data_IF_289899842380
#
_entry.id   IF_289899842380
#
_cell.length_a   1.000
_cell.length_b   1.000
_cell.length_c   1.000
_cell.angle_alpha   90.00
_cell.angle_beta   90.00
_cell.angle_gamma   90.00
#
_symmetry.space_group_name_H-M   'P 1'
#
loop_
_entity.id
_entity.type
_entity.pdbx_description
1 polymer ?
#
# COMPACT_ATOMS: atom_id res chain seq x y z
N UNK A 1 -13.21 -67.71 -34.89
CA UNK A 1 -12.35 -68.37 -36.35
C UNK A 1 -12.74 -66.91 -37.73
N UNK A 2 -12.05 -66.49 -38.24
CA UNK A 2 -11.65 -65.85 -38.87
C UNK A 2 -12.63 -64.62 -39.69
N UNK A 3 -12.92 -63.63 -39.76
CA UNK A 3 -11.54 -62.54 -40.44
C UNK A 3 -12.62 -62.21 -42.10
N UNK A 4 -12.90 -61.57 -42.52
CA UNK A 4 -11.95 -60.36 -43.46
C UNK A 4 -12.36 -59.13 -43.85
N UNK A 5 -11.80 -58.13 -43.90
CA UNK A 5 -12.11 -56.91 -44.46
C UNK A 5 -11.96 -56.61 -46.07
N UNK A 6 -12.74 -55.33 -46.16
CA UNK A 6 -11.79 -54.16 -46.97
C UNK A 6 -12.34 -53.03 -47.05
N UNK A 7 -11.90 -52.32 -46.48
CA UNK A 7 -11.31 -51.00 -47.14
C UNK A 7 -12.19 -50.10 -48.79
N UNK A 8 -12.33 -48.82 -48.36
CA UNK A 8 -11.31 -47.75 -48.09
C UNK A 8 -11.82 -46.79 -48.28
N UNK A 9 -11.21 -45.06 -47.85
CA UNK A 9 -11.24 -44.16 -48.61
C UNK A 9 -12.40 -43.13 -48.82
N UNK A 10 -12.49 -41.77 -48.51
CA UNK A 10 -12.05 -40.81 -48.27
C UNK A 10 -12.24 -39.27 -47.65
N UNK A 11 -11.22 -38.75 -46.58
CA UNK A 11 -11.01 -37.52 -45.91
C UNK A 11 -11.54 -36.40 -46.86
N UNK A 12 -12.26 -35.36 -46.32
CA UNK A 12 -12.43 -34.03 -46.94
C UNK A 12 -12.46 -33.24 -45.19
N UNK A 13 -11.63 -33.10 -44.50
CA UNK A 13 -10.79 -31.20 -44.61
C UNK A 13 -11.62 -30.56 -44.62
N UNK A 14 -12.10 -29.49 -42.99
CA UNK A 14 -11.77 -28.36 -42.57
C UNK A 14 -12.64 -27.55 -43.61
N UNK A 15 -13.35 -26.04 -42.46
CA UNK A 15 -12.44 -25.76 -41.74
C UNK A 15 -13.73 -25.37 -40.44
N UNK A 16 -13.50 -24.44 -39.18
CA UNK A 16 -13.88 -23.74 -38.50
C UNK A 16 -15.16 -22.98 -38.58
N UNK A 17 -16.32 -22.36 -37.64
CA UNK A 17 -16.48 -20.94 -37.49
C UNK A 17 -17.32 -21.32 -36.19
N UNK A 18 -16.31 -20.82 -34.94
CA UNK A 18 -17.10 -19.13 -34.42
C UNK A 18 -17.59 -19.46 -33.69
N UNK A 19 -18.16 -20.17 -32.29
CA UNK A 19 -19.15 -20.10 -31.18
C UNK A 19 -18.50 -18.96 -30.16
N UNK A 20 -18.98 -17.97 -31.02
CA UNK A 20 -19.04 -16.47 -30.32
C UNK A 20 -18.83 -16.53 -28.74
N UNK A 21 -17.98 -16.27 -28.16
CA UNK A 21 -17.35 -15.97 -26.87
C UNK A 21 -18.30 -14.92 -26.41
N UNK A 22 -19.56 -14.62 -26.00
CA UNK A 22 -19.72 -13.83 -25.17
C UNK A 22 -18.92 -13.58 -23.61
N UNK A 23 -17.82 -13.28 -23.92
CA UNK A 23 -17.16 -12.53 -23.07
C UNK A 23 -17.85 -10.73 -22.26
N UNK A 24 -18.68 -11.05 -21.40
CA UNK A 24 -19.05 -9.50 -20.59
C UNK A 24 -17.98 -8.99 -19.96
N UNK A 25 -17.37 -8.58 -20.68
CA UNK A 25 -16.04 -7.73 -19.96
C UNK A 25 -16.95 -6.43 -19.28
N UNK A 26 -17.58 -6.67 -18.08
CA UNK A 26 -17.90 -5.27 -17.44
C UNK A 26 -16.79 -4.72 -17.09
N UNK A 27 -16.12 -3.89 -17.57
CA UNK A 27 -15.27 -2.75 -17.21
C UNK A 27 -16.27 -2.38 -16.24
N UNK A 28 -15.97 -2.50 -14.89
CA UNK A 28 -16.19 -2.41 -13.44
C UNK A 28 -15.46 -0.72 -13.42
N UNK A 29 -15.89 0.10 -14.00
CA UNK A 29 -15.53 1.54 -13.51
C UNK A 29 -15.14 1.32 -12.42
N UNK A 30 -14.58 1.67 -11.70
CA UNK A 30 -13.50 1.60 -10.15
C UNK A 30 -13.23 3.11 -10.08
N UNK A 31 -14.18 3.70 -9.88
CA UNK A 31 -14.08 4.58 -9.10
C UNK A 31 -13.14 4.53 -7.70
N UNK A 32 -12.43 4.88 -7.76
CA UNK A 32 -11.73 4.72 -7.20
C UNK A 32 -12.15 5.83 -5.80
N UNK A 33 -12.92 5.08 -4.36
CA UNK A 33 -13.00 6.54 -3.74
C UNK A 33 -12.07 7.09 -3.36
N UNK A 34 -12.38 8.65 -3.64
CA UNK A 34 -11.54 9.55 -2.85
C UNK A 34 -11.35 9.38 -1.64
N UNK A 35 -11.37 8.16 -0.73
CA UNK A 35 -11.04 7.89 0.63
C UNK A 35 -10.51 6.33 0.43
N UNK A 36 -10.06 5.89 -0.47
CA UNK A 36 -10.13 4.45 -0.42
C UNK A 36 -8.84 4.25 0.80
N UNK A 37 -7.89 5.04 0.69
CA UNK A 37 -6.49 4.85 1.41
C UNK A 37 -6.92 4.74 2.73
N UNK A 38 -7.75 5.56 2.97
CA UNK A 38 -8.82 6.13 4.22
C UNK A 38 -9.56 4.52 4.87
N UNK A 39 -10.17 4.01 3.80
CA UNK A 39 -11.14 2.96 4.32
C UNK A 39 -10.06 1.82 4.47
N UNK A 40 -9.17 1.54 3.83
CA UNK A 40 -8.11 0.78 4.04
C UNK A 40 -7.20 1.09 5.34
N UNK A 41 -7.01 2.23 5.81
CA UNK A 41 -6.39 2.12 7.06
C UNK A 41 -6.80 1.92 7.94
N UNK A 42 -8.41 2.18 8.14
CA UNK A 42 -9.39 1.88 9.48
C UNK A 42 -9.88 0.25 9.16
N UNK A 43 -9.48 -0.46 8.09
CA UNK A 43 -9.54 -1.76 8.02
C UNK A 43 -8.33 -2.15 8.43
N UNK A 44 -7.00 -1.86 8.88
CA UNK A 44 -5.90 -2.15 9.09
C UNK A 44 -6.00 -2.79 11.05
N UNK A 45 -5.00 -3.97 11.45
CA UNK A 45 -5.31 -4.48 12.20
C UNK A 45 -4.43 -3.14 13.34
N UNK A 46 -4.35 -2.81 14.33
CA UNK A 46 -3.51 -2.25 14.71
C UNK A 46 -2.39 -2.78 15.46
N UNK A 47 -1.17 -1.61 15.36
CA UNK A 47 0.07 -2.23 15.45
C UNK A 47 0.55 -1.35 17.15
N UNK A 48 1.39 -2.24 17.85
CA UNK A 48 1.58 -1.37 18.94
C UNK A 48 2.37 -0.05 18.90
N UNK A 49 1.60 1.10 19.37
CA UNK A 49 2.04 2.41 19.28
C UNK A 49 3.68 2.77 20.06
N UNK A 50 4.72 3.06 19.17
CA UNK A 50 6.03 3.53 19.77
C UNK A 50 5.66 4.86 20.30
N UNK A 51 5.29 5.84 19.14
CA UNK A 51 5.16 7.08 19.95
C UNK A 51 4.46 7.99 18.85
N UNK A 52 3.74 9.14 19.48
CA UNK A 52 2.44 10.16 19.16
C UNK A 52 3.75 11.43 19.75
N UNK A 53 4.36 11.95 17.93
CA UNK A 53 4.62 13.10 18.08
C UNK A 53 3.63 14.22 17.64
N UNK A 54 3.96 15.23 18.30
CA UNK A 54 2.93 16.51 17.68
C UNK A 54 3.87 17.50 17.54
N UNK A 55 4.13 18.25 17.09
CA UNK A 55 4.98 19.77 16.39
C UNK A 55 4.35 20.76 16.04
N UNK A 56 4.09 22.02 16.66
CA UNK A 56 3.80 23.40 16.10
C UNK A 56 5.02 23.60 15.76
N UNK A 57 5.54 23.85 14.62
CA UNK A 57 5.80 24.57 13.79
C UNK A 57 7.37 25.46 14.01
N UNK A 58 7.50 25.83 15.00
CA UNK A 58 8.79 26.59 15.51
C UNK A 58 9.99 25.75 15.69
N UNK A 59 10.01 24.25 15.00
CA UNK A 59 10.96 23.87 14.93
C UNK A 59 10.91 22.27 14.22
N UNK A 60 11.51 22.23 13.33
CA UNK A 60 11.40 21.01 12.04
C UNK A 60 11.77 19.40 12.83
N UNK A 61 10.37 18.71 12.68
CA UNK A 61 9.94 17.82 13.80
C UNK A 61 11.06 16.80 13.33
N UNK A 62 11.39 16.34 14.06
CA UNK A 62 12.38 14.53 13.91
C UNK A 62 11.65 13.92 14.61
N UNK A 63 11.14 12.57 14.34
CA UNK A 63 11.28 11.56 15.09
C UNK A 63 12.29 11.30 15.94
N UNK A 64 11.29 11.03 17.29
CA UNK A 64 12.36 10.76 18.47
C UNK A 64 13.91 9.68 18.39
N UNK A 65 14.85 9.75 18.89
CA UNK A 65 15.58 8.28 18.54
C UNK A 65 15.07 7.24 19.38
N UNK A 66 14.14 7.10 20.51
CA UNK A 66 13.43 6.53 20.79
C UNK A 66 12.42 5.37 20.36
N UNK A 67 11.39 6.54 19.02
CA UNK A 67 10.43 6.22 18.40
C UNK A 67 11.33 5.31 17.24
N UNK A 68 12.36 5.63 16.85
CA UNK A 68 13.02 5.13 15.80
C UNK A 68 13.69 3.44 16.05
N UNK A 69 14.03 3.26 17.00
CA UNK A 69 14.47 2.30 17.84
C UNK A 69 13.43 1.10 17.80
N UNK A 70 12.26 1.85 18.52
CA UNK A 70 11.06 0.77 19.06
C UNK A 70 10.63 0.08 16.92
N UNK A 71 10.45 1.16 16.24
CA UNK A 71 9.84 0.65 14.76
C UNK A 71 11.21 -0.09 14.54
N UNK A 72 12.01 -0.28 14.43
CA UNK A 72 13.41 -1.31 14.20
C UNK A 72 12.86 -2.67 15.34
N UNK A 73 12.66 -2.28 16.38
CA UNK A 73 12.62 -3.65 17.59
C UNK A 73 10.92 -4.42 16.74
N UNK A 74 10.08 -3.20 16.57
CA UNK A 74 8.57 -3.61 15.73
C UNK A 74 9.04 -4.28 14.24
N UNK A 75 9.66 -3.92 13.43
CA UNK A 75 10.25 -4.23 12.40
C UNK A 75 10.60 -5.98 12.65
N UNK A 76 11.61 -6.01 13.98
CA UNK A 76 11.62 -7.60 14.13
C UNK A 76 11.05 -8.45 14.32
N UNK A 77 10.16 -8.01 14.83
CA UNK A 77 9.31 -8.70 15.78
C UNK A 77 7.55 -8.77 15.36
N UNK A 78 6.96 -8.49 16.37
CA UNK A 78 5.13 -8.13 15.94
C UNK A 78 5.07 -6.23 15.47
N UNK A 79 5.95 -6.10 14.70
CA UNK A 79 5.28 -4.87 13.96
C UNK A 79 5.31 -3.61 14.96
N UNK A 80 5.43 -2.69 14.83
CA UNK A 80 4.79 -1.32 15.67
C UNK A 80 4.76 -0.34 14.40
N UNK A 81 3.56 0.97 15.91
CA UNK A 81 3.31 1.93 14.56
C UNK A 81 3.94 3.35 15.29
N UNK A 82 4.49 4.28 14.66
CA UNK A 82 4.90 5.79 14.67
C UNK A 82 3.74 6.71 14.24
N UNK A 83 3.17 7.34 15.16
CA UNK A 83 2.01 8.79 14.45
C UNK A 83 3.30 9.79 14.80
N UNK A 84 3.21 10.84 14.08
CA UNK A 84 3.62 12.35 13.87
C UNK A 84 2.41 13.37 13.05
N UNK A 85 2.35 14.36 13.78
CA UNK A 85 1.69 15.17 13.10
C UNK A 85 2.08 16.80 13.14
N UNK A 86 2.68 17.22 12.15
CA UNK A 86 3.06 18.26 11.61
C UNK A 86 2.29 19.46 10.91
N UNK A 87 2.70 20.79 11.29
CA UNK A 87 2.39 21.66 10.69
C UNK A 87 1.15 22.65 12.23
N UNK A 88 0.36 23.68 11.55
CA UNK A 88 -0.70 24.47 12.56
C UNK A 88 -1.96 23.67 12.55
N UNK A 89 -2.44 23.93 13.89
CA UNK A 89 -3.73 23.10 14.22
C UNK A 89 -5.10 23.16 13.02
N UNK A 90 -4.89 24.06 12.17
CA UNK A 90 -6.27 23.80 11.46
C UNK A 90 -5.54 23.00 10.08
N UNK A 91 -4.81 22.97 10.23
CA UNK A 91 -4.30 22.00 8.93
C UNK A 91 -2.90 20.92 9.14
N UNK A 92 -2.69 20.27 10.38
CA UNK A 92 -1.41 19.69 10.17
C UNK A 92 -1.77 18.16 9.04
N UNK A 93 -0.31 17.93 8.66
CA UNK A 93 -0.18 16.70 7.93
C UNK A 93 0.04 15.76 9.18
N UNK A 94 -0.52 14.35 8.83
CA UNK A 94 -0.51 13.34 9.84
C UNK A 94 0.34 11.92 9.00
N UNK A 95 1.34 12.04 9.72
CA UNK A 95 2.17 10.83 9.14
C UNK A 95 1.71 9.49 10.23
N UNK A 96 1.55 8.48 9.70
CA UNK A 96 1.28 7.22 10.55
C UNK A 96 2.11 6.14 9.91
N UNK A 97 3.56 5.92 10.74
CA UNK A 97 4.37 4.75 9.80
C UNK A 97 4.32 3.80 10.83
N UNK A 98 3.99 2.74 9.90
CA UNK A 98 3.83 1.28 10.45
C UNK A 98 5.48 0.11 10.09
N UNK A 99 5.67 -0.23 11.43
CA UNK A 99 6.47 -1.36 10.68
C UNK A 99 6.10 -2.71 10.61
N UNK A 100 6.25 -3.18 9.78
CA UNK A 100 5.47 -4.79 9.59
C UNK A 100 6.44 -5.69 9.63
N UNK A 101 6.23 -6.40 10.60
CA UNK A 101 6.92 -7.90 10.64
C UNK A 101 7.52 -8.42 9.47
N UNK A 102 9.12 -8.13 9.58
CA UNK A 102 9.84 -8.88 8.17
C UNK A 102 10.46 -7.49 7.70
N UNK A 103 10.48 -6.11 8.12
CA UNK A 103 11.21 -5.03 7.77
C UNK A 103 11.09 -3.76 7.01
N UNK A 104 9.77 -4.21 6.39
CA UNK A 104 9.05 -3.45 5.63
C UNK A 104 8.42 -2.28 6.34
N UNK A 105 8.27 -1.26 5.25
CA UNK A 105 7.27 0.38 6.12
C UNK A 105 6.58 0.77 5.41
N UNK A 106 5.12 0.83 5.78
CA UNK A 106 3.76 1.30 5.34
C UNK A 106 3.82 3.19 5.71
N UNK A 107 3.90 3.71 5.44
CA UNK A 107 3.16 4.86 5.28
C UNK A 107 2.39 5.71 5.25
N UNK A 108 0.74 5.59 6.30
CA UNK A 108 -0.19 6.47 5.64
C UNK A 108 -0.47 7.80 5.98
N UNK A 109 -0.17 8.87 4.67
CA UNK A 109 -0.67 10.27 5.10
C UNK A 109 -1.63 10.86 5.14
N UNK A 110 -1.79 11.55 5.81
CA UNK A 110 -2.86 12.27 6.23
C UNK A 110 -2.72 13.38 6.10
N UNK A 111 -3.62 14.03 4.89
CA UNK A 111 -3.25 15.69 4.39
C UNK A 111 -4.53 16.35 4.81
N UNK A 112 -4.00 17.81 5.11
CA UNK A 112 -5.48 18.61 5.69
C UNK A 112 -6.82 18.14 5.85
N UNK A 113 -7.27 18.32 6.47
CA UNK A 113 -8.99 17.98 7.26
C UNK A 113 -9.68 18.61 5.86
N UNK A 114 -9.21 19.55 5.82
CA UNK A 114 -9.95 20.27 4.48
C UNK A 114 -10.22 19.64 3.24
N UNK A 115 -9.14 19.31 2.93
CA UNK A 115 -9.04 18.59 1.55
C UNK A 115 -9.18 16.70 1.63
N UNK A 116 -8.88 16.41 3.06
CA UNK A 116 -9.64 14.63 3.25
C UNK A 116 -8.64 13.79 2.23
N UNK A 117 -7.16 14.46 1.65
CA UNK A 117 -6.55 13.93 0.86
C UNK A 117 -5.73 12.59 1.75
N UNK A 118 -5.87 11.52 1.20
CA UNK A 118 -5.22 10.61 2.30
C UNK A 118 -4.48 9.42 0.92
N UNK A 119 -3.33 9.28 1.62
CA UNK A 119 -2.57 7.96 0.42
C UNK A 119 -1.66 6.89 1.59
N UNK A 120 -1.37 5.81 0.84
CA UNK A 120 -0.55 5.23 1.47
C UNK A 120 0.66 4.73 0.92
N UNK A 121 1.65 4.96 1.48
CA UNK A 121 3.45 4.45 0.58
C UNK A 121 3.74 3.57 1.18
N UNK A 122 4.93 2.99 0.44
CA UNK A 122 5.03 1.61 0.74
C UNK A 122 6.70 2.21 0.42
N UNK A 123 7.80 1.72 1.76
CA UNK A 123 9.15 1.91 1.88
C UNK A 123 9.51 1.19 2.33
N UNK A 124 11.14 0.78 1.68
CA UNK A 124 12.17 0.19 2.65
C UNK A 124 12.33 1.10 3.85
N UNK A 125 12.49 -0.06 5.40
CA UNK A 125 13.10 0.77 6.46
C UNK A 125 14.16 1.51 6.15
N UNK A 126 14.73 2.90 6.25
CA UNK A 126 15.19 3.62 6.05
C UNK A 126 15.34 4.14 6.81
N UNK A 127 16.33 4.63 8.06
CA UNK A 127 16.26 5.16 9.64
C UNK A 127 16.74 6.73 8.93
N UNK A 128 17.59 7.02 8.19
CA UNK A 128 18.53 8.32 7.94
C UNK A 128 16.89 8.64 7.13
N UNK A 129 16.08 8.55 5.72
CA UNK A 129 15.28 8.61 5.43
C UNK A 129 14.02 9.18 7.03
N UNK A 130 13.86 8.68 8.03
CA UNK A 130 12.62 8.84 8.81
C UNK A 130 13.43 9.59 10.21
N UNK A 131 15.00 9.85 9.99
CA UNK A 131 15.54 10.78 11.18
C UNK A 131 14.95 12.27 10.74
N UNK A 132 14.03 13.03 9.77
CA UNK A 132 14.19 13.90 9.95
C UNK A 132 12.99 13.98 9.02
N UNK A 133 12.29 15.63 8.87
CA UNK A 133 10.73 15.47 8.51
C UNK A 133 11.05 15.97 6.92
N UNK A 134 12.25 16.44 6.73
CA UNK A 134 12.48 16.96 4.63
C UNK A 134 12.69 15.67 4.81
N UNK A 135 13.61 14.39 5.46
CA UNK A 135 13.82 13.60 4.94
C UNK A 135 12.63 12.54 4.80
N UNK A 136 12.09 12.40 5.50
CA UNK A 136 10.84 11.65 5.62
C UNK A 136 9.96 12.30 4.25
N UNK A 137 10.12 13.44 4.54
CA UNK A 137 9.01 14.06 3.14
C UNK A 137 9.78 13.47 1.81
N UNK A 138 10.87 13.06 1.77
CA UNK A 138 12.31 13.39 0.18
C UNK A 138 12.18 11.55 0.05
N UNK A 139 11.98 10.98 1.51
CA UNK A 139 11.81 9.51 1.42
C UNK A 139 10.93 8.79 1.02
N UNK A 140 9.64 9.87 1.87
CA UNK A 140 8.33 8.85 1.51
C UNK A 140 8.03 9.57 0.15
N UNK A 141 8.47 10.53 -1.03
CA UNK A 141 8.57 10.87 -2.22
C UNK A 141 9.23 9.63 -3.16
N UNK A 142 10.12 8.99 -2.66
CA UNK A 142 10.83 7.90 -2.90
C UNK A 142 9.81 6.28 -2.82
N UNK A 143 9.05 6.43 -2.07
CA UNK A 143 8.19 5.68 -1.69
C UNK A 143 7.17 4.99 -2.99
N UNK A 144 6.93 4.26 -2.86
CA UNK A 144 5.87 3.64 -3.63
C UNK A 144 4.14 3.47 -3.79
N UNK A 145 3.61 4.37 -4.38
CA UNK A 145 1.93 3.90 -3.86
C UNK A 145 1.16 3.04 -4.44
#
# INVERSE_FOLDING_TARGET
MHASTHRAVRAARRPAWLSLSVVLLLVSCAAVPLNAAKADFDDREPLPQCEEIRVDLTELPAFSQAGLDCLDDGAAGAGAELRASFGETDGPVIYHVRALPGGDVEVFVQQNPHTNTHEWKHCALDRDALSSPDALLRGVEGCRS
#
